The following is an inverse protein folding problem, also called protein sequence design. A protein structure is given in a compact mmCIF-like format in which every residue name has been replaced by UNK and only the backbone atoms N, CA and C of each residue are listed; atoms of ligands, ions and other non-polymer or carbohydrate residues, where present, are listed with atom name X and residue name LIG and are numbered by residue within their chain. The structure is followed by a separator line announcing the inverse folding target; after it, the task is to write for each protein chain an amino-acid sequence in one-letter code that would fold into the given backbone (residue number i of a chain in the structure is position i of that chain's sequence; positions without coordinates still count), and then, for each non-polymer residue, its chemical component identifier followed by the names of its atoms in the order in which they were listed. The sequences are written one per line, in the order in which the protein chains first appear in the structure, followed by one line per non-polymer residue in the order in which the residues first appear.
data_IF_284499836401
#
_entry.id   IF_284499836401
#
_cell.length_a   1.000
_cell.length_b   1.000
_cell.length_c   1.000
_cell.angle_alpha   90.00
_cell.angle_beta   90.00
_cell.angle_gamma   90.00
#
_symmetry.space_group_name_H-M   'P 1'
#
loop_
_entity.id
_entity.type
_entity.pdbx_description
1 polymer ?
#
# COMPACT_ATOMS: atom_id res chain seq x y z
N UNK A 1 -12.75 -23.56 3.07
CA UNK A 1 -12.98 -22.44 3.20
C UNK A 1 -14.20 -21.52 2.41
N UNK A 2 -13.85 -20.55 2.82
CA UNK A 2 -15.64 -19.55 3.19
C UNK A 2 -15.45 -18.48 1.68
N UNK A 3 -14.16 -18.73 0.79
CA UNK A 3 -14.39 -18.01 0.07
C UNK A 3 -13.40 -18.56 -1.20
N UNK A 4 -14.00 -18.00 -2.86
CA UNK A 4 -13.48 -18.90 -3.60
C UNK A 4 -12.22 -17.72 -4.30
N UNK A 5 -12.37 -16.57 -4.16
CA UNK A 5 -11.38 -15.88 -4.89
C UNK A 5 -10.91 -15.13 -3.43
N UNK A 6 -9.85 -14.53 -3.37
CA UNK A 6 -9.11 -13.96 -2.15
C UNK A 6 -7.99 -12.40 -2.62
N UNK A 7 -8.58 -11.61 -2.34
CA UNK A 7 -7.52 -10.58 -2.74
C UNK A 7 -6.88 -9.76 -1.54
N UNK A 8 -5.58 -9.68 -1.70
CA UNK A 8 -5.04 -9.36 -0.38
C UNK A 8 -4.72 -7.96 -0.30
N UNK A 9 -4.14 -7.15 0.71
CA UNK A 9 -3.69 -6.39 0.59
C UNK A 9 -1.80 -6.01 0.29
N UNK A 10 -1.30 -7.26 0.49
CA UNK A 10 -0.08 -7.16 0.03
C UNK A 10 0.37 -8.35 -0.61
N UNK A 11 1.42 -8.80 -1.22
CA UNK A 11 1.78 -10.40 -1.80
C UNK A 11 2.49 -10.68 -0.92
N UNK A 12 2.53 -10.54 0.30
CA UNK A 12 3.29 -11.68 1.80
C UNK A 12 2.25 -12.83 1.82
N UNK A 13 1.07 -12.46 1.89
CA UNK A 13 0.27 -13.31 2.48
C UNK A 13 -0.16 -14.38 1.50
N UNK A 14 -0.33 -14.02 0.09
CA UNK A 14 -0.09 -14.99 -1.04
C UNK A 14 0.65 -15.38 -1.61
N UNK A 15 2.30 -15.44 -0.91
CA UNK A 15 3.32 -16.19 -1.65
C UNK A 15 3.26 -16.94 0.08
N UNK A 16 2.93 -16.71 0.98
CA UNK A 16 3.09 -17.75 1.91
C UNK A 16 1.86 -18.65 2.17
N UNK A 17 0.28 -18.40 1.21
CA UNK A 17 -0.56 -19.57 0.78
C UNK A 17 -0.38 -20.39 -0.01
N UNK A 18 0.43 -19.60 -1.49
CA UNK A 18 1.07 -20.62 -2.24
C UNK A 18 1.92 -21.82 -1.86
N UNK A 19 2.98 -21.39 -1.02
CA UNK A 19 3.93 -22.51 -0.16
C UNK A 19 3.39 -23.54 0.63
N UNK A 20 2.01 -22.95 0.97
CA UNK A 20 0.72 -24.03 1.69
C UNK A 20 0.12 -24.81 0.82
N UNK A 21 0.02 -24.51 -0.47
CA UNK A 21 -0.92 -25.21 -1.48
C UNK A 21 -2.23 -24.85 -1.64
N UNK A 22 -2.69 -23.52 -0.78
CA UNK A 22 -3.90 -23.10 -0.67
C UNK A 22 -4.01 -22.53 -1.99
N UNK A 23 -3.91 -22.25 -3.16
CA UNK A 23 -3.92 -21.22 -4.19
C UNK A 23 -4.01 -22.19 -5.80
N UNK A 24 -4.97 -22.18 -6.63
CA UNK A 24 -5.25 -22.56 -7.27
C UNK A 24 -4.53 -21.99 -8.60
N UNK A 25 -3.35 -22.75 -9.58
CA UNK A 25 -3.32 -22.12 -10.83
C UNK A 25 -4.55 -21.97 -11.88
N UNK A 26 -3.99 -20.12 -12.43
CA UNK A 26 -5.36 -19.75 -13.45
C UNK A 26 -4.50 -18.45 -13.51
N UNK A 27 -4.33 -18.33 -15.11
CA UNK A 27 -3.51 -17.11 -15.65
C UNK A 27 -4.91 -16.14 -16.49
N UNK A 28 -5.24 -15.60 -16.44
CA UNK A 28 -6.46 -14.71 -17.42
C UNK A 28 -5.85 -14.52 -18.54
N UNK A 29 -5.98 -13.79 -20.09
CA UNK A 29 -5.41 -13.81 -20.69
C UNK A 29 -4.96 -12.53 -20.91
N UNK A 30 -5.48 -11.64 -20.14
CA UNK A 30 -5.18 -10.09 -19.87
C UNK A 30 -4.20 -10.67 -18.91
N UNK A 31 -3.93 -10.90 -18.20
CA UNK A 31 -2.66 -11.34 -17.02
C UNK A 31 -1.33 -11.45 -18.08
N UNK A 32 -1.87 -13.02 -18.98
CA UNK A 32 -0.63 -13.06 -19.63
C UNK A 32 -0.14 -12.23 -20.72
N UNK A 33 -0.65 -11.71 -21.11
CA UNK A 33 -0.26 -10.44 -22.25
C UNK A 33 -0.58 -8.84 -21.55
N UNK A 34 -0.67 -8.42 -20.90
CA UNK A 34 -0.60 -7.20 -19.95
C UNK A 34 -0.01 -7.02 -18.88
N UNK A 35 0.69 -7.58 -18.10
CA UNK A 35 1.06 -7.43 -17.15
C UNK A 35 2.41 -7.88 -16.84
N UNK A 36 3.29 -7.04 -16.91
CA UNK A 36 4.87 -7.81 -16.46
C UNK A 36 4.84 -8.45 -15.67
N UNK A 37 5.99 -9.30 -15.63
CA UNK A 37 6.38 -10.21 -14.60
C UNK A 37 7.03 -10.23 -13.28
N UNK A 38 7.02 -8.61 -13.13
CA UNK A 38 6.62 -7.99 -11.37
C UNK A 38 5.64 -8.45 -11.19
N UNK A 39 4.57 -8.14 -11.31
CA UNK A 39 3.30 -8.13 -11.29
C UNK A 39 2.35 -9.20 -11.45
N UNK A 40 2.94 -10.64 -11.36
CA UNK A 40 2.51 -12.07 -11.84
C UNK A 40 3.26 -13.13 -11.15
N UNK A 41 2.82 -13.57 -10.20
CA UNK A 41 3.16 -14.88 -10.38
C UNK A 41 3.97 -16.35 -11.44
N UNK A 42 4.63 -16.65 -10.96
CA UNK A 42 5.92 -16.99 -12.15
C UNK A 42 4.96 -18.76 -12.61
N UNK A 43 3.92 -19.30 -11.52
CA UNK A 43 3.45 -20.58 -11.66
C UNK A 43 2.15 -20.36 -11.28
N UNK A 44 1.67 -18.47 -11.89
CA UNK A 44 -0.07 -18.40 -12.33
C UNK A 44 -0.72 -18.54 -11.01
N UNK A 45 -0.47 -18.70 -9.57
CA UNK A 45 -1.25 -18.68 -8.66
C UNK A 45 -1.69 -17.00 -8.40
N UNK A 46 -0.91 -16.39 -8.49
CA UNK A 46 -1.85 -14.86 -8.49
C UNK A 46 -1.48 -13.88 -9.23
N UNK A 47 -2.06 -12.88 -9.60
CA UNK A 47 -1.81 -11.63 -9.70
C UNK A 47 -1.98 -10.43 -9.64
N UNK A 48 -1.30 -9.53 -9.81
CA UNK A 48 -1.46 -8.22 -9.17
C UNK A 48 -3.30 -7.18 -9.03
N UNK A 49 -4.18 -7.65 -8.99
CA UNK A 49 -5.39 -6.26 -8.91
C UNK A 49 -5.32 -5.41 -8.73
N UNK A 50 -4.92 -4.91 -8.04
CA UNK A 50 -4.21 -3.81 -7.80
C UNK A 50 -2.85 -3.03 -7.24
N UNK A 51 -2.04 -2.15 -7.57
CA UNK A 51 -1.02 -1.32 -6.98
C UNK A 51 -1.70 -0.04 -6.15
N UNK A 52 -0.72 0.18 -5.14
CA UNK A 52 -1.11 1.18 -4.41
C UNK A 52 0.70 1.92 -3.93
N UNK A 53 0.43 2.97 -3.30
CA UNK A 53 1.46 3.67 -2.75
C UNK A 53 1.02 4.12 -1.47
N UNK A 54 1.87 4.09 -0.55
CA UNK A 54 1.99 4.50 0.65
C UNK A 54 2.73 6.10 1.04
N UNK A 55 2.28 7.01 0.43
CA UNK A 55 3.11 8.22 0.58
C UNK A 55 2.85 8.86 2.04
N UNK A 56 3.82 9.94 2.75
CA UNK A 56 3.63 10.88 3.43
C UNK A 56 2.28 11.74 2.77
N UNK A 57 1.69 12.54 3.77
CA UNK A 57 0.53 13.81 3.25
C UNK A 57 0.58 14.77 4.57
N UNK A 58 -0.13 15.40 4.45
CA UNK A 58 -0.27 16.94 5.59
C UNK A 58 -2.01 17.17 5.24
N UNK A 59 -2.69 17.99 6.49
CA UNK A 59 -3.37 18.92 6.54
C UNK A 59 -2.95 20.11 6.07
N UNK A 60 -4.01 20.76 4.92
CA UNK A 60 -3.10 22.29 4.38
C UNK A 60 -4.30 23.19 4.77
N UNK A 61 -5.12 22.93 5.79
CA UNK A 61 -5.28 24.19 7.21
C UNK A 61 -4.37 24.05 8.26
N UNK A 62 -3.93 22.94 8.24
CA UNK A 62 -3.27 22.83 9.47
C UNK A 62 -1.24 23.65 9.52
N UNK A 63 -0.79 23.21 8.15
CA UNK A 63 0.52 23.26 7.47
C UNK A 63 0.45 23.86 6.16
N UNK A 64 1.13 24.99 6.21
CA UNK A 64 1.45 25.83 4.53
C UNK A 64 2.32 24.92 3.73
N UNK A 65 2.07 24.51 2.59
CA UNK A 65 2.53 24.08 1.27
C UNK A 65 4.42 23.99 1.54
N UNK A 66 4.62 25.06 1.85
CA UNK A 66 6.52 25.89 2.00
C UNK A 66 7.13 24.68 3.47
N UNK A 67 5.63 24.67 4.61
CA UNK A 67 6.22 24.12 5.87
C UNK A 67 6.05 23.01 5.39
N UNK A 68 5.66 21.81 4.38
CA UNK A 68 5.27 20.57 4.80
C UNK A 68 6.63 19.99 4.43
N UNK A 69 6.86 18.62 4.93
CA UNK A 69 8.00 17.79 4.98
C UNK A 69 8.17 17.63 3.20
N UNK A 70 8.90 17.47 2.60
CA UNK A 70 9.58 16.56 1.17
C UNK A 70 9.96 15.58 0.85
N UNK A 71 11.02 14.70 1.99
CA UNK A 71 11.92 14.07 2.72
C UNK A 71 10.86 13.35 3.60
N UNK A 72 11.67 11.80 4.38
CA UNK A 72 11.56 11.01 5.02
C UNK A 72 12.17 11.73 6.13
N UNK A 73 13.30 12.25 5.70
CA UNK A 73 14.23 13.03 6.74
C UNK A 73 14.00 14.80 7.38
N UNK A 74 13.20 15.10 6.76
CA UNK A 74 12.52 16.40 7.34
C UNK A 74 11.27 15.42 8.46
N UNK A 75 10.57 15.01 8.18
CA UNK A 75 9.63 14.33 8.96
C UNK A 75 10.22 13.85 9.99
N UNK A 76 11.70 13.71 10.56
CA UNK A 76 11.73 13.18 11.85
C UNK A 76 12.03 14.31 12.30
N UNK A 77 12.01 15.77 12.12
CA UNK A 77 12.30 17.21 12.80
C UNK A 77 11.39 17.26 13.73
N UNK A 78 12.02 17.61 15.01
CA UNK A 78 11.75 17.97 16.54
C UNK A 78 9.93 18.67 16.34
N UNK A 79 9.79 19.92 15.09
CA UNK A 79 8.84 20.87 14.95
C UNK A 79 7.38 19.66 15.10
N UNK A 80 7.72 18.54 14.32
CA UNK A 80 6.53 17.64 14.48
C UNK A 80 6.35 17.45 15.65
N UNK A 81 6.71 16.90 16.64
CA UNK A 81 6.69 16.63 17.82
C UNK A 81 4.87 16.46 18.45
N UNK A 82 4.31 15.33 18.35
CA UNK A 82 2.95 15.21 18.86
C UNK A 82 2.00 15.58 17.57
N UNK A 83 2.39 15.82 16.40
CA UNK A 83 1.88 16.35 15.11
C UNK A 83 1.66 15.01 14.25
N UNK A 84 2.48 13.53 14.12
CA UNK A 84 2.21 12.52 13.51
C UNK A 84 1.56 12.03 13.82
N UNK A 85 0.98 11.20 12.21
CA UNK A 85 -0.07 10.01 12.23
C UNK A 85 0.66 8.73 11.75
N UNK A 86 0.42 7.66 12.39
CA UNK A 86 1.09 6.53 11.63
C UNK A 86 0.69 5.18 11.79
N UNK A 87 0.32 4.24 10.44
CA UNK A 87 -0.16 3.17 10.78
C UNK A 87 0.60 1.98 11.41
N UNK A 88 0.25 1.37 12.55
CA UNK A 88 1.04 0.01 12.83
C UNK A 88 1.59 -1.14 11.98
N UNK A 89 2.22 -1.86 11.47
CA UNK A 89 2.54 -2.54 10.66
C UNK A 89 2.26 -4.07 11.26
N UNK A 90 2.00 -4.02 12.69
CA UNK A 90 1.26 -5.55 12.64
C UNK A 90 -0.31 -5.84 12.54
N UNK A 91 -1.25 -4.69 12.16
CA UNK A 91 -2.49 -5.04 11.44
C UNK A 91 -2.52 -4.29 10.61
N UNK A 92 -1.70 -4.38 9.34
CA UNK A 92 -1.67 -3.87 8.06
C UNK A 92 -0.62 -4.32 7.24
N UNK A 93 -0.90 -5.38 6.49
CA UNK A 93 -0.17 -5.51 5.30
C UNK A 93 0.46 -4.62 4.67
N UNK A 94 -0.34 -3.68 4.19
CA UNK A 94 -0.13 -2.43 3.50
C UNK A 94 1.29 -2.02 3.80
N UNK A 95 0.73 -1.89 5.67
CA UNK A 95 2.05 -0.92 6.23
C UNK A 95 3.46 -1.91 6.53
N UNK A 96 3.02 -3.12 6.45
CA UNK A 96 4.00 -4.02 6.52
C UNK A 96 5.60 -4.13 5.59
N UNK A 97 4.37 -3.79 4.52
CA UNK A 97 5.42 -3.63 2.76
C UNK A 97 6.31 -2.96 3.56
N UNK A 98 5.24 -1.79 3.56
CA UNK A 98 5.89 -0.28 3.43
C UNK A 98 7.26 -0.10 4.84
N UNK A 99 7.00 -0.52 6.07
CA UNK A 99 7.57 -0.39 6.76
C UNK A 99 9.02 -1.24 6.90
N UNK A 100 8.96 -2.51 5.93
CA UNK A 100 9.98 -3.18 5.36
C UNK A 100 10.88 -2.33 4.56
N UNK A 101 10.54 -1.57 3.75
CA UNK A 101 11.14 -1.03 2.28
C UNK A 101 11.90 0.40 3.00
N UNK A 102 10.57 1.01 4.17
CA UNK A 102 11.81 2.19 4.84
C UNK A 102 12.78 1.81 5.64
N UNK A 103 12.63 1.13 6.59
CA UNK A 103 13.25 0.35 7.18
C UNK A 103 15.14 -0.45 6.19
N UNK A 104 14.74 -1.02 5.32
CA UNK A 104 15.42 -1.08 4.56
C UNK A 104 16.66 -0.10 3.38
N UNK A 105 16.01 0.84 3.21
CA UNK A 105 16.07 2.05 2.52
C UNK A 105 16.71 3.29 3.40
N UNK A 106 16.26 3.71 5.07
CA UNK A 106 16.45 4.55 5.82
C UNK A 106 17.35 4.06 7.00
N UNK A 107 17.06 2.83 6.87
CA UNK A 107 17.55 2.12 8.19
C UNK A 107 16.57 2.03 9.66
N UNK A 108 16.83 1.18 10.93
CA UNK A 108 15.90 1.10 11.68
C UNK A 108 16.11 2.90 12.47
N UNK A 109 17.00 3.29 12.31
CA UNK A 109 17.76 4.97 13.09
C UNK A 109 16.33 6.29 13.12
N UNK A 110 15.87 5.89 11.51
CA UNK A 110 15.09 6.84 11.35
C UNK A 110 13.88 6.18 12.23
N UNK A 111 12.82 5.03 12.02
CA UNK A 111 12.06 4.78 13.21
C UNK A 111 12.58 5.04 14.44
N UNK A 112 13.49 5.17 15.13
CA UNK A 112 13.94 5.59 16.59
C UNK A 112 14.15 7.27 16.81
N UNK A 113 14.07 7.72 15.72
CA UNK A 113 13.38 9.58 15.56
C UNK A 113 12.19 9.60 15.59
N UNK A 114 11.92 8.88 14.79
CA UNK A 114 9.69 8.95 14.67
C UNK A 114 9.16 8.65 15.97
N UNK A 115 9.93 7.35 16.73
CA UNK A 115 9.14 7.21 17.58
C UNK A 115 9.59 8.20 19.21
N UNK A 116 10.58 9.19 18.97
CA UNK A 116 11.03 9.99 19.67
C UNK A 116 9.52 11.04 19.64
N UNK A 117 9.21 11.32 18.56
CA UNK A 117 7.95 12.39 18.45
C UNK A 117 6.58 12.33 18.71
N UNK A 118 6.90 11.59 19.68
CA UNK A 118 5.25 10.94 20.25
C UNK A 118 4.00 10.92 19.06
N UNK A 119 4.76 10.30 18.40
CA UNK A 119 3.22 9.75 17.09
C UNK A 119 2.00 9.61 17.57
N UNK A 120 0.86 9.69 16.66
CA UNK A 120 -0.24 8.75 17.04
C UNK A 120 -0.43 7.40 16.14
N UNK A 121 -0.35 6.00 16.42
CA UNK A 121 -0.72 4.98 16.19
C UNK A 121 -1.67 5.07 15.73
N UNK A 122 -1.83 4.10 14.54
CA UNK A 122 -3.46 3.88 14.05
C UNK A 122 -3.72 2.35 13.52
N UNK A 123 -4.67 1.62 13.16
CA UNK A 123 -4.50 -0.12 12.86
C UNK A 123 -4.54 0.41 11.52
N UNK A 124 -4.84 1.01 10.76
CA UNK A 124 -5.38 0.53 9.25
C UNK A 124 -4.33 1.62 7.98
N UNK A 125 -4.02 1.01 7.44
CA UNK A 125 -3.49 1.88 6.09
C UNK A 125 -3.98 3.22 5.95
N UNK A 126 -5.42 2.95 5.66
CA UNK A 126 -6.48 4.49 5.78
C UNK A 126 -7.23 5.02 6.97
N UNK A 127 -6.13 4.81 8.10
CA UNK A 127 -6.57 5.82 9.37
C UNK A 127 -5.79 6.81 9.20
N UNK A 128 -4.60 7.20 8.79
CA UNK A 128 -3.64 7.93 8.77
C UNK A 128 -4.33 9.50 8.00
N UNK A 129 -4.63 9.43 6.39
CA UNK A 129 -5.26 10.02 5.38
C UNK A 129 -6.69 10.38 6.68
N UNK A 130 -7.13 9.61 7.35
CA UNK A 130 -8.38 10.33 8.10
C UNK A 130 -8.15 11.14 8.98
N UNK A 131 -7.62 11.12 9.69
CA UNK A 131 -6.89 11.30 11.13
C UNK A 131 -6.32 12.99 10.35
N UNK A 132 -5.76 13.08 9.61
CA UNK A 132 -4.88 13.95 8.58
C UNK A 132 -6.19 14.84 8.01
N UNK A 133 -6.97 14.78 7.60
CA UNK A 133 -8.20 15.54 7.24
C UNK A 133 -9.36 15.71 8.04
N UNK A 134 -9.31 15.10 8.94
CA UNK A 134 -10.10 15.90 10.05
C UNK A 134 -9.02 16.69 11.35
N UNK A 135 -8.19 17.06 10.99
CA UNK A 135 -7.41 17.67 11.40
C UNK A 135 -6.68 17.31 12.84
N UNK A 136 -7.07 16.25 13.39
CA UNK A 136 -6.51 15.34 14.47
C UNK A 136 -5.06 15.08 14.47
N UNK A 137 -4.30 15.32 13.39
CA UNK A 137 -2.80 15.20 13.23
C UNK A 137 -2.43 16.50 12.02
N UNK A 138 -1.19 16.81 12.12
CA UNK A 138 -0.80 17.95 11.55
C UNK A 138 -0.37 17.32 9.90
N UNK A 139 0.16 15.78 10.04
CA UNK A 139 0.93 15.21 9.02
C UNK A 139 0.77 13.77 9.29
N UNK A 140 1.18 12.59 7.87
CA UNK A 140 0.81 10.98 8.20
C UNK A 140 2.23 11.27 7.52
N UNK A 141 3.08 10.04 8.77
CA UNK A 141 4.39 9.60 8.17
C UNK A 141 3.85 8.29 6.71
N UNK A 142 2.98 7.63 6.76
CA UNK A 142 2.45 7.16 5.61
C UNK A 142 1.09 6.62 5.51
N UNK A 143 0.38 6.37 4.57
CA UNK A 143 -1.29 6.19 4.54
C UNK A 143 -1.52 6.08 3.36
N UNK A 144 -2.21 5.20 2.98
CA UNK A 144 -2.65 5.15 1.18
C UNK A 144 -2.89 6.45 0.30
N UNK A 145 -2.64 5.98 -0.68
CA UNK A 145 -2.77 7.26 -1.84
C UNK A 145 -4.13 7.35 -2.22
N UNK A 146 -4.47 6.00 -2.41
CA UNK A 146 -6.14 6.36 -2.85
C UNK A 146 -7.18 7.26 -1.74
N UNK A 147 -6.71 6.24 -0.43
CA UNK A 147 -7.20 6.98 0.52
C UNK A 147 -7.58 8.60 0.67
N UNK A 148 -6.74 8.66 0.20
CA UNK A 148 -6.20 10.26 0.33
C UNK A 148 -6.80 10.80 -0.71
N UNK A 149 -6.51 10.31 -2.00
CA UNK A 149 -7.07 11.15 -3.14
C UNK A 149 -8.79 10.87 -3.01
N UNK A 150 -9.28 10.03 -2.22
CA UNK A 150 -10.66 9.93 -2.15
C UNK A 150 -11.30 11.07 -1.18
N UNK A 151 -10.46 11.30 0.02
CA UNK A 151 -10.82 12.33 0.59
C UNK A 151 -10.60 13.79 0.53
N UNK A 152 -9.51 14.03 -0.33
CA UNK A 152 -9.77 15.47 -1.35
C UNK A 152 -10.55 15.50 -2.02
N UNK A 153 -10.98 14.34 -2.86
CA UNK A 153 -12.52 14.70 -3.89
C UNK A 153 -13.71 14.98 -3.01
N UNK A 154 -13.83 14.84 -2.01
CA UNK A 154 -14.84 15.22 -0.96
C UNK A 154 -14.53 16.36 -0.59
N UNK A 155 -13.33 16.89 -0.61
CA UNK A 155 -13.27 18.82 0.07
C UNK A 155 -12.62 18.64 1.36
N UNK A 156 -11.80 17.80 1.57
CA UNK A 156 -10.70 17.56 2.96
C UNK A 156 -9.57 18.24 2.79
N UNK A 157 -9.23 18.78 3.76
CA UNK A 157 -8.07 19.35 3.37
C UNK A 157 -6.66 18.80 3.74
N UNK A 158 -6.57 17.94 2.92
CA UNK A 158 -5.51 17.14 2.78
C UNK A 158 -5.21 16.91 1.62
N UNK A 159 -3.90 17.16 1.80
CA UNK A 159 -2.36 16.54 0.67
C UNK A 159 -1.52 15.58 0.42
N UNK A 160 -1.44 15.45 -1.03
CA UNK A 160 -0.35 14.14 -0.82
C UNK A 160 1.25 14.45 -0.82
N UNK A 161 2.22 13.55 -0.32
CA UNK A 161 3.49 14.25 -0.94
C UNK A 161 4.59 12.86 -1.07
N UNK A 162 4.87 13.04 -2.08
CA UNK A 162 5.89 12.01 -2.31
C UNK A 162 7.34 12.30 -2.24
N UNK A 163 7.57 11.48 -1.10
CA UNK A 163 9.05 12.14 -0.88
C UNK A 163 9.60 12.08 -1.55
N UNK A 164 11.29 12.56 -1.85
CA UNK A 164 12.59 12.56 -2.76
C UNK A 164 13.28 11.02 -2.20
N UNK A 165 12.98 10.66 -1.64
CA UNK A 165 13.61 9.25 -1.59
C UNK A 165 12.95 8.25 -2.20
N UNK A 166 11.51 7.99 -2.33
CA UNK A 166 10.73 7.49 -2.91
C UNK A 166 9.61 7.10 -1.96
N UNK A 167 8.35 6.47 -2.66
CA UNK A 167 7.15 6.34 -1.90
C UNK A 167 7.06 4.69 -2.12
N UNK A 168 6.89 4.14 -0.79
CA UNK A 168 6.62 3.05 -0.40
C UNK A 168 5.19 1.86 -1.42
N UNK A 169 5.86 1.18 -2.40
CA UNK A 169 4.93 0.69 -3.30
C UNK A 169 4.62 -0.98 -2.46
N UNK A 170 3.18 -1.31 -2.76
CA UNK A 170 2.84 -2.23 -2.09
C UNK A 170 1.58 -2.50 -3.54
N UNK A 171 1.93 -3.74 -4.25
CA UNK A 171 0.69 -4.95 -5.03
C UNK A 171 -0.06 -5.38 -4.07
N UNK A 172 -1.17 -5.55 -4.00
CA UNK A 172 -2.24 -6.11 -3.38
C UNK A 172 -2.64 -6.88 -4.50
N UNK A 173 -2.22 -8.49 -4.57
CA UNK A 173 -2.25 -9.72 -5.26
C UNK A 173 -3.81 -9.93 -5.09
N UNK A 174 -4.36 -10.50 -6.18
CA UNK A 174 -5.26 -11.20 -6.03
C UNK A 174 -5.27 -13.18 -6.86
N UNK A 175 -6.31 -14.42 -5.91
CA UNK A 175 -5.42 -15.55 -7.06
C UNK A 175 -7.15 -16.29 -6.12
N UNK A 176 -7.27 -17.34 -7.11
CA UNK A 176 -8.04 -18.45 -6.89
C UNK A 176 -7.84 -19.40 -5.80
N UNK A 177 -8.35 -20.01 -4.49
CA UNK A 177 -8.63 -20.50 -3.28
C UNK A 177 -8.39 -22.23 -3.93
N UNK A 178 -7.71 -23.07 -3.92
CA UNK A 178 -7.83 -24.41 -4.45
C UNK A 178 -8.50 -25.30 -4.13
N UNK A 179 -9.26 -24.84 -3.04
CA UNK A 179 -10.93 -25.76 -2.47
C UNK A 179 -12.21 -24.73 -2.47
N UNK A 180 -12.02 -23.96 -3.77
CA UNK A 180 -13.07 -22.99 -4.40
C UNK A 180 -14.60 -24.01 -4.64
N UNK A 181 -15.65 -23.52 -4.10
CA UNK A 181 -16.32 -24.12 -3.63
C UNK A 181 -17.15 -24.32 -5.35
N UNK A 182 -17.27 -22.64 -5.80
CA UNK A 182 -17.49 -22.32 -7.21
C UNK A 182 -16.23 -21.88 -8.43
N UNK A 183 -15.64 -22.90 -8.71
CA UNK A 183 -13.99 -22.68 -9.74
C UNK A 183 -14.40 -22.26 -10.74
N UNK A 184 -15.33 -22.24 -11.27
CA UNK A 184 -15.99 -21.53 -12.54
C UNK A 184 -16.32 -19.97 -12.95
N UNK A 185 -17.12 -19.59 -11.52
CA UNK A 185 -17.49 -18.92 -11.11
C UNK A 185 -16.40 -17.72 -10.99
N UNK A 186 -15.60 -18.23 -10.05
CA UNK A 186 -14.16 -17.93 -9.23
C UNK A 186 -13.16 -17.23 -10.91
N UNK A 187 -13.22 -18.23 -11.59
CA UNK A 187 -12.47 -18.08 -12.85
C UNK A 187 -12.75 -16.67 -13.46
N UNK A 188 -13.92 -17.04 -13.84
CA UNK A 188 -14.71 -15.73 -14.31
C UNK A 188 -14.73 -14.67 -14.10
N UNK A 189 -14.94 -14.36 -12.60
CA UNK A 189 -14.84 -12.54 -11.73
C UNK A 189 -13.27 -12.88 -11.49
N UNK A 190 -12.81 -13.74 -11.67
CA UNK A 190 -11.17 -12.96 -11.65
C UNK A 190 -10.29 -12.53 -12.87
N UNK A 191 -11.14 -13.37 -13.90
CA UNK A 191 -10.62 -12.92 -15.36
C UNK A 191 -11.34 -11.45 -15.55
N UNK A 192 -12.76 -11.15 -15.51
CA UNK A 192 -13.11 -9.87 -15.54
C UNK A 192 -12.37 -8.74 -14.74
N UNK A 193 -11.94 -9.29 -13.26
CA UNK A 193 -11.63 -8.59 -12.34
C UNK A 193 -9.68 -7.83 -13.15
N UNK A 194 -9.32 -8.84 -13.51
CA UNK A 194 -8.05 -8.35 -14.27
C UNK A 194 -8.28 -8.00 -15.78
N UNK A 195 -9.35 -7.62 -16.06
CA UNK A 195 -9.29 -7.64 -17.86
C UNK A 195 -9.16 -5.84 -17.37
N UNK A 196 -8.94 -5.09 -18.92
CA UNK A 196 -8.93 -3.94 -18.99
C UNK A 196 -9.63 -2.97 -18.28
N UNK A 197 -11.40 -3.45 -18.79
CA UNK A 197 -12.49 -2.94 -17.87
C UNK A 197 -12.22 -2.95 -16.47
N UNK A 198 -12.15 -4.29 -15.96
CA UNK A 198 -11.98 -4.34 -14.53
C UNK A 198 -11.21 -3.14 -13.67
N UNK A 199 -9.45 -3.37 -14.25
CA UNK A 199 -8.82 -2.57 -13.52
C UNK A 199 -8.91 -1.05 -13.59
N UNK A 200 -9.56 -0.89 -14.97
CA UNK A 200 -10.26 0.64 -15.42
C UNK A 200 -11.00 1.18 -13.95
N UNK A 201 -12.13 0.30 -14.06
CA UNK A 201 -13.08 0.34 -12.72
C UNK A 201 -12.32 0.85 -11.55
N UNK A 202 -10.91 -0.30 -11.44
CA UNK A 202 -10.61 0.00 -10.30
C UNK A 202 -10.04 1.51 -10.05
N UNK A 203 -9.47 1.91 -11.12
CA UNK A 203 -8.91 3.14 -11.13
C UNK A 203 -9.26 4.36 -11.20
N UNK A 204 -10.84 4.00 -11.51
CA UNK A 204 -11.69 5.51 -11.64
C UNK A 204 -12.59 5.50 -10.85
N UNK A 205 -12.72 4.66 -10.07
CA UNK A 205 -13.95 4.70 -8.61
C UNK A 205 -13.24 4.56 -7.84
N UNK A 206 -12.02 3.55 -7.55
CA UNK A 206 -11.47 3.24 -6.36
C UNK A 206 -10.28 3.94 -6.00
N UNK A 207 -9.83 4.68 -7.02
CA UNK A 207 -8.95 5.69 -7.08
C UNK A 207 -7.59 4.87 -6.74
N UNK A 208 -7.07 3.60 -7.00
CA UNK A 208 -6.21 2.25 -6.86
C UNK A 208 -5.23 2.60 -8.49
N UNK A 209 -4.37 2.20 -8.56
CA UNK A 209 -3.15 2.10 -10.00
C UNK A 209 -3.41 0.60 -10.00
N UNK A 210 -3.35 0.55 -10.95
CA UNK A 210 -3.13 -0.54 -11.80
C UNK A 210 -1.68 -0.90 -12.63
N UNK A 211 -1.41 -2.28 -12.60
CA UNK A 211 -0.71 -2.68 -13.40
C UNK A 211 -0.68 -3.60 -14.56
N UNK A 212 -2.08 -2.98 -15.07
CA UNK A 212 -2.46 -3.63 -16.88
C UNK A 212 -2.07 -2.47 -17.49
N UNK A 213 -1.26 -2.54 -18.70
CA UNK A 213 -0.40 -2.10 -19.87
C UNK A 213 -1.50 -1.27 -20.69
N UNK A 214 -2.78 -1.66 -20.57
CA UNK A 214 -4.18 -0.96 -21.50
C UNK A 214 -4.55 0.31 -20.18
N UNK A 215 -4.42 0.45 -18.92
CA UNK A 215 -5.43 1.09 -17.78
C UNK A 215 -4.54 2.11 -17.70
N UNK A 216 -5.09 3.19 -18.35
CA UNK A 216 -4.74 4.75 -17.51
C UNK A 216 -4.95 5.06 -16.50
N UNK A 217 -4.22 6.20 -15.89
CA UNK A 217 -3.77 7.03 -14.86
C UNK A 217 -5.26 7.63 -14.36
N UNK A 218 -5.68 7.46 -13.72
CA UNK A 218 -6.57 8.98 -13.19
C UNK A 218 -6.35 10.38 -13.33
N UNK A 219 -6.91 11.09 -14.16
CA UNK A 219 -6.52 12.34 -14.12
C UNK A 219 -6.56 13.14 -13.50
N UNK A 220 -6.73 13.49 -12.12
CA UNK A 220 -6.60 14.03 -10.65
C UNK A 220 -5.18 13.83 -9.83
N UNK A 221 -4.82 12.43 -10.24
CA UNK A 221 -3.65 11.68 -9.39
C UNK A 221 -2.75 11.96 -10.63
N UNK A 222 -1.47 12.67 -9.75
CA UNK A 222 0.24 12.36 -10.41
C UNK A 222 0.17 10.97 -11.06
N UNK A 223 0.68 10.73 -12.30
CA UNK A 223 1.40 9.97 -13.39
C UNK A 223 2.20 8.97 -12.60
N UNK A 224 1.85 7.57 -12.55
CA UNK A 224 2.50 7.07 -11.46
C UNK A 224 3.63 6.78 -12.14
N UNK A 225 4.07 6.80 -13.21
CA UNK A 225 5.97 6.75 -14.03
C UNK A 225 6.64 7.82 -13.96
N UNK A 226 5.87 9.23 -12.91
CA UNK A 226 6.44 10.51 -12.39
C UNK A 226 7.26 10.35 -10.80
N UNK A 227 6.02 9.59 -10.13
CA UNK A 227 6.72 8.97 -9.18
C UNK A 227 7.66 7.93 -9.06
N UNK A 228 8.62 8.73 -7.88
CA UNK A 228 9.87 7.71 -7.50
C UNK A 228 9.52 7.16 -6.45
N UNK A 229 9.38 5.60 -6.77
CA UNK A 229 9.16 4.37 -6.02
C UNK A 229 10.00 3.53 -5.45
N UNK A 230 9.94 3.17 -4.11
CA UNK A 230 10.72 2.37 -3.43
C UNK A 230 10.45 0.57 -4.07
N UNK A 231 11.56 0.10 -4.20
CA UNK A 231 11.53 -1.56 -4.34
C UNK A 231 10.60 -2.00 -3.65
N UNK A 232 9.44 -2.95 -3.97
CA UNK A 232 8.59 -3.70 -3.26
C UNK A 232 9.79 -5.60 -3.21
N UNK A 233 9.86 -6.02 -2.09
CA UNK A 233 10.43 -7.53 -1.71
C UNK A 233 9.92 -8.44 -1.13
N UNK A 234 8.32 -8.38 -1.51
CA UNK A 234 7.01 -9.45 -1.26
C UNK A 234 7.98 -10.89 -0.50
N UNK A 235 8.56 -11.41 -0.93
CA UNK A 235 9.31 -12.41 -0.13
C UNK A 235 9.69 -12.25 0.62
N UNK A 236 10.81 -11.29 1.09
CA UNK A 236 11.66 -10.95 2.41
C UNK A 236 10.46 -10.11 3.43
N UNK A 237 9.15 -9.71 2.83
CA UNK A 237 8.09 -9.61 3.84
C UNK A 237 7.50 -11.03 4.38
N UNK A 238 7.06 -12.06 3.37
CA UNK A 238 6.70 -13.16 3.89
C UNK A 238 7.76 -13.75 4.90
N UNK A 239 9.03 -13.83 5.09
CA UNK A 239 9.83 -14.78 5.45
C UNK A 239 10.07 -13.77 6.96
N UNK A 240 9.94 -12.70 7.27
CA UNK A 240 10.56 -11.73 7.81
C UNK A 240 9.17 -10.53 8.95
N UNK A 241 8.48 -11.07 8.66
CA UNK A 241 7.21 -9.82 8.88
C UNK A 241 6.92 -9.88 10.26
N UNK A 242 7.13 -11.05 11.20
CA UNK A 242 7.33 -11.39 12.60
C UNK A 242 8.58 -10.37 13.33
N UNK A 243 9.55 -10.40 12.66
CA UNK A 243 10.86 -9.91 13.06
C UNK A 243 10.90 -8.45 12.93
N UNK A 244 10.35 -7.98 12.03
CA UNK A 244 9.99 -6.29 11.53
C UNK A 244 8.83 -6.09 12.51
N UNK A 245 8.01 -6.85 12.97
CA UNK A 245 6.96 -6.75 13.93
C UNK A 245 7.38 -6.50 15.38
N UNK A 246 8.26 -7.86 15.49
CA UNK A 246 9.06 -7.36 17.18
C UNK A 246 9.72 -5.85 17.20
N UNK A 247 10.56 -5.66 16.25
CA UNK A 247 11.38 -4.14 16.34
C UNK A 247 10.62 -3.33 16.36
N UNK A 248 9.20 -3.04 15.52
CA UNK A 248 8.54 -2.04 15.34
C UNK A 248 7.88 -1.82 16.51
N UNK A 249 7.31 -2.81 17.28
CA UNK A 249 6.73 -3.03 18.41
C UNK A 249 8.19 -2.68 20.06
N UNK A 250 9.16 -3.07 19.90
CA UNK A 250 10.12 -2.75 20.83
C UNK A 250 10.28 -0.97 20.73
N UNK A 251 9.99 -0.37 19.32
CA UNK A 251 10.89 0.86 19.50
C UNK A 251 9.67 1.83 19.48
N UNK A 252 8.70 1.47 19.44
CA UNK A 252 7.41 1.74 19.33
C UNK A 252 6.60 2.10 20.98
N UNK A 253 7.00 1.22 21.56
CA UNK A 253 6.79 0.74 23.07
C UNK A 253 4.98 0.22 23.12
N UNK A 254 4.26 -0.08 21.68
CA UNK A 254 2.81 -0.71 21.57
C UNK A 254 2.98 -2.39 21.37
#
# INVERSE_FOLDING_TARGET
YNCDVVNSSDAAHLIIWKRQGLLAPYVPDDVAQHFDAAHKDPDGMFASWRVTLCPMGYNTRLVKPEDAPKSYADLVDPKWMGKIVKAHPGYSGTIMTATQQLSRDLGWGWFEKLAKLKILQVQSAVDPPKKVGAGERAVMADGTEYGTTLLKAKGEPIELIYASEGSPLITGPSGIMVRAANPNAARLFYAWSMSAEGQQLNVDIGALRSAHALVKDRPDMRKFSEIKKLREEASVVADKADEIKAHYVKLFKV
#
